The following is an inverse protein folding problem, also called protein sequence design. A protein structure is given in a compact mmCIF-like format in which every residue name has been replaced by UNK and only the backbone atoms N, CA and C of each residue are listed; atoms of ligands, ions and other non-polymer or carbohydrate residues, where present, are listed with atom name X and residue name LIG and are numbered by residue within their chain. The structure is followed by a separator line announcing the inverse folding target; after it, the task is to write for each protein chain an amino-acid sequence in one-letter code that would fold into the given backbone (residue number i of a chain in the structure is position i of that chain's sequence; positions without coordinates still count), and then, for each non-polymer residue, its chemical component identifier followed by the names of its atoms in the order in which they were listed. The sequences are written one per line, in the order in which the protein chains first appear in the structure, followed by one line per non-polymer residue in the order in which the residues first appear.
data_IF_029883830740
#
_entry.id   IF_029883830740
#
_cell.length_a   1.000
_cell.length_b   1.000
_cell.length_c   1.000
_cell.angle_alpha   90.00
_cell.angle_beta   90.00
_cell.angle_gamma   90.00
#
_symmetry.space_group_name_H-M   'P 1'
#
loop_
_entity.id
_entity.type
_entity.pdbx_description
1 polymer ?
#
# COMPACT_ATOMS: atom_id res chain seq x y z
N UNK A 1 -47.71 7.58 -74.24
CA UNK A 1 -45.84 7.62 -73.80
C UNK A 1 -46.29 7.70 -72.31
N UNK A 2 -46.17 6.68 -71.53
CA UNK A 2 -46.55 6.32 -70.04
C UNK A 2 -44.97 5.93 -69.46
N UNK A 3 -44.83 7.13 -68.64
CA UNK A 3 -43.28 7.11 -67.60
C UNK A 3 -43.29 5.92 -67.31
N UNK A 4 -42.30 5.40 -66.35
CA UNK A 4 -42.04 4.21 -64.87
C UNK A 4 -42.15 5.12 -63.84
N UNK A 5 -42.68 4.71 -63.18
CA UNK A 5 -42.61 5.25 -61.37
C UNK A 5 -41.38 4.58 -60.73
N UNK A 6 -40.10 5.64 -60.38
CA UNK A 6 -39.62 4.23 -59.62
C UNK A 6 -39.55 4.23 -58.43
N UNK A 7 -39.77 3.13 -58.00
CA UNK A 7 -39.85 2.26 -56.30
C UNK A 7 -38.64 3.14 -55.37
N UNK A 8 -38.93 3.64 -54.46
CA UNK A 8 -37.37 3.97 -53.47
C UNK A 8 -38.04 2.72 -52.46
N UNK A 9 -36.56 1.91 -52.16
CA UNK A 9 -36.84 1.22 -50.90
C UNK A 9 -35.87 1.94 -50.24
N UNK A 10 -36.59 2.62 -48.65
CA UNK A 10 -35.19 2.66 -47.47
C UNK A 10 -35.29 1.93 -47.34
N UNK A 11 -33.37 1.03 -47.27
CA UNK A 11 -33.00 0.41 -46.46
C UNK A 11 -32.92 1.38 -44.85
N UNK A 12 -33.90 0.80 -43.73
CA UNK A 12 -33.45 0.98 -42.06
C UNK A 12 -32.07 0.57 -41.70
N UNK A 13 -31.35 1.41 -41.60
CA UNK A 13 -30.13 0.63 -40.83
C UNK A 13 -30.82 0.56 -38.87
N UNK A 14 -30.41 -0.75 -38.55
CA UNK A 14 -30.55 -0.63 -37.26
C UNK A 14 -29.27 -0.16 -36.69
N UNK A 15 -28.79 0.74 -36.08
CA UNK A 15 -27.75 1.18 -35.20
C UNK A 15 -27.94 -0.02 -33.76
N UNK A 16 -27.29 -1.04 -33.75
CA UNK A 16 -27.24 -1.72 -32.68
C UNK A 16 -26.31 -1.19 -31.51
N UNK A 17 -26.45 0.08 -30.93
CA UNK A 17 -25.77 0.27 -29.92
C UNK A 17 -25.09 -0.92 -28.79
N UNK A 18 -24.38 -1.05 -28.67
CA UNK A 18 -23.55 -1.53 -27.72
C UNK A 18 -23.13 -1.16 -26.60
N UNK A 19 -23.63 -1.15 -25.59
CA UNK A 19 -23.83 -0.42 -24.02
C UNK A 19 -22.55 -1.13 -23.35
N UNK A 20 -21.39 0.18 -23.53
CA UNK A 20 -20.32 -0.68 -22.77
C UNK A 20 -20.16 -0.32 -21.56
N UNK A 21 -20.60 -1.63 -20.89
CA UNK A 21 -20.79 -1.75 -19.35
C UNK A 21 -19.56 -1.01 -18.93
N UNK A 22 -19.40 0.00 -18.15
CA UNK A 22 -18.85 0.67 -16.97
C UNK A 22 -18.62 -0.36 -16.25
N UNK A 23 -17.54 -1.13 -15.80
CA UNK A 23 -16.80 -2.33 -15.23
C UNK A 23 -16.95 -1.35 -13.32
N UNK A 24 -17.74 -1.65 -12.76
CA UNK A 24 -18.09 -1.28 -11.19
C UNK A 24 -16.57 -1.37 -10.43
N UNK A 25 -15.84 -0.05 -10.45
CA UNK A 25 -14.87 -0.59 -9.74
C UNK A 25 -15.18 -0.68 -8.38
N UNK A 26 -14.33 -1.50 -7.84
CA UNK A 26 -14.57 -1.64 -6.60
C UNK A 26 -14.75 -1.35 -5.58
N UNK A 27 -15.80 -1.10 -4.58
CA UNK A 27 -16.46 -0.01 -3.66
C UNK A 27 -15.10 -0.47 -2.68
N UNK A 28 -14.43 1.01 -2.78
CA UNK A 28 -13.33 1.33 -1.04
C UNK A 28 -13.93 2.33 -0.43
N UNK A 29 -13.14 2.26 0.62
CA UNK A 29 -13.36 3.34 1.63
C UNK A 29 -11.79 3.69 1.97
N UNK A 30 -11.67 5.36 2.21
CA UNK A 30 -10.45 5.38 2.19
C UNK A 30 -10.17 5.42 4.01
N UNK A 31 -8.88 4.98 4.15
CA UNK A 31 -8.56 5.01 5.40
C UNK A 31 -7.23 6.35 5.78
N UNK A 32 -6.73 6.67 4.63
CA UNK A 32 -5.55 7.84 5.08
C UNK A 32 -5.47 8.22 3.63
N UNK A 33 -6.07 9.50 3.50
CA UNK A 33 -5.26 10.77 2.31
C UNK A 33 -4.11 11.40 2.45
N UNK A 34 -4.34 11.88 3.56
CA UNK A 34 -3.39 13.09 4.16
C UNK A 34 -3.79 14.09 3.80
N UNK A 35 -4.90 14.64 3.78
CA UNK A 35 -6.27 16.11 3.63
C UNK A 35 -6.32 16.57 5.03
N UNK A 36 -5.65 15.60 5.96
CA UNK A 36 -5.40 16.23 7.23
C UNK A 36 -4.29 16.79 7.56
N UNK A 37 -3.93 17.90 8.49
CA UNK A 37 -2.35 18.24 8.64
C UNK A 37 -1.71 19.70 7.67
N UNK A 38 -0.90 19.39 7.92
CA UNK A 38 0.06 20.57 6.98
C UNK A 38 1.02 20.45 6.19
N UNK A 39 1.29 20.72 4.82
CA UNK A 39 2.46 20.35 4.32
C UNK A 39 3.77 20.41 4.85
N UNK A 40 5.06 19.79 4.93
CA UNK A 40 6.06 19.93 5.47
C UNK A 40 6.19 19.20 7.52
N UNK A 41 4.73 19.08 7.86
CA UNK A 41 4.70 18.50 9.14
C UNK A 41 4.42 16.65 9.13
N UNK A 42 4.53 16.48 10.64
CA UNK A 42 3.97 14.24 10.97
C UNK A 42 2.44 15.07 10.90
N UNK A 43 1.81 14.26 10.04
CA UNK A 43 0.62 13.52 10.09
C UNK A 43 -0.54 13.82 11.28
N UNK A 44 -1.12 14.50 11.97
CA UNK A 44 -2.20 14.47 13.27
C UNK A 44 -2.29 13.04 13.52
N UNK A 45 -3.09 12.14 12.90
CA UNK A 45 -3.61 11.40 13.26
C UNK A 45 -2.27 9.81 13.27
N UNK A 46 -1.36 10.27 13.24
CA UNK A 46 -0.32 8.90 13.18
C UNK A 46 0.82 9.14 14.39
N UNK A 47 1.39 8.35 14.83
CA UNK A 47 2.11 8.00 16.07
C UNK A 47 3.35 7.17 15.64
N UNK A 48 4.45 7.85 15.90
CA UNK A 48 5.49 7.37 15.71
C UNK A 48 5.89 6.03 16.48
N UNK A 49 6.41 5.03 16.96
CA UNK A 49 7.01 4.21 17.75
C UNK A 49 7.67 4.78 18.87
N UNK A 50 9.05 5.93 17.94
CA UNK A 50 9.75 6.39 19.29
C UNK A 50 9.70 7.91 18.37
N UNK A 51 9.77 8.97 19.12
CA UNK A 51 10.25 10.19 19.11
C UNK A 51 11.01 10.79 17.91
N UNK A 52 12.15 9.92 17.64
CA UNK A 52 13.06 10.47 16.75
C UNK A 52 12.12 9.86 15.12
N UNK A 53 11.36 8.94 14.89
CA UNK A 53 10.38 8.91 13.89
C UNK A 53 9.96 10.00 13.54
N UNK A 54 9.37 11.23 14.55
CA UNK A 54 8.54 12.48 14.10
C UNK A 54 9.86 13.03 12.64
N UNK A 55 10.49 13.24 12.77
CA UNK A 55 11.91 13.49 12.10
C UNK A 55 11.91 13.17 10.56
N UNK A 56 11.49 11.94 10.68
CA UNK A 56 11.62 11.02 9.06
C UNK A 56 10.01 11.04 8.19
N UNK A 57 9.36 11.56 9.06
CA UNK A 57 7.69 11.46 8.18
C UNK A 57 7.41 13.05 8.00
N UNK A 58 6.88 13.33 6.61
CA UNK A 58 6.38 14.36 6.71
C UNK A 58 5.59 14.79 5.94
N UNK A 59 3.96 15.07 6.02
CA UNK A 59 2.75 15.39 4.62
C UNK A 59 3.42 16.27 3.62
N UNK A 60 3.36 15.93 2.04
CA UNK A 60 4.30 16.43 1.22
C UNK A 60 2.93 16.89 0.00
N UNK A 61 2.77 17.63 -0.85
CA UNK A 61 1.74 17.75 -1.93
C UNK A 61 2.64 17.97 -3.59
N UNK A 62 2.00 17.49 -4.37
CA UNK A 62 2.73 17.46 -5.85
C UNK A 62 1.63 17.05 -6.59
N UNK A 63 1.14 18.21 -7.36
CA UNK A 63 0.24 17.88 -8.70
C UNK A 63 -1.04 17.81 -8.11
N UNK A 64 -1.75 18.02 -6.59
CA UNK A 64 -2.94 18.08 -5.94
C UNK A 64 -2.75 16.52 -5.25
N UNK A 65 -1.91 15.89 -5.70
CA UNK A 65 -1.58 14.65 -4.86
C UNK A 65 -1.03 15.02 -3.31
N UNK A 66 -1.46 14.50 -2.16
CA UNK A 66 -0.83 14.97 -0.74
C UNK A 66 -0.42 13.32 -0.65
N UNK A 67 0.78 13.22 0.12
CA UNK A 67 0.71 12.12 0.28
C UNK A 67 1.92 12.05 2.07
N UNK A 68 2.43 11.00 2.04
CA UNK A 68 3.84 10.85 3.11
C UNK A 68 4.86 10.58 3.10
N UNK A 69 5.87 11.72 3.05
CA UNK A 69 7.35 11.34 2.56
C UNK A 69 7.95 10.55 3.69
N UNK A 70 8.64 10.00 3.45
CA UNK A 70 9.74 9.48 4.91
C UNK A 70 11.34 9.35 4.02
N UNK A 71 12.14 10.03 4.91
CA UNK A 71 12.89 10.03 4.39
C UNK A 71 14.60 9.59 5.96
N UNK A 72 15.11 8.49 5.84
CA UNK A 72 15.06 7.87 6.99
C UNK A 72 17.05 8.04 6.72
N UNK A 73 17.64 8.57 7.76
CA UNK A 73 19.52 8.11 7.66
C UNK A 73 19.38 7.78 8.99
N UNK A 74 20.26 6.63 9.05
CA UNK A 74 20.59 5.36 9.97
C UNK A 74 19.74 5.33 10.82
N UNK A 75 18.66 5.52 10.28
CA UNK A 75 17.80 4.95 11.15
C UNK A 75 16.04 4.75 10.88
N UNK A 76 15.84 3.75 11.65
CA UNK A 76 14.40 2.42 11.41
C UNK A 76 13.16 3.03 12.36
N UNK A 77 12.71 3.92 12.67
CA UNK A 77 11.71 4.57 12.65
C UNK A 77 10.01 4.00 12.15
N UNK A 78 9.33 3.30 12.75
CA UNK A 78 7.71 2.95 12.45
C UNK A 78 7.20 3.83 12.93
N UNK A 79 5.76 4.79 11.88
CA UNK A 79 4.85 5.31 11.86
C UNK A 79 3.63 4.93 12.31
N UNK A 80 2.66 5.01 12.52
CA UNK A 80 1.75 4.08 12.58
C UNK A 80 0.47 5.26 12.67
N UNK A 81 -1.08 4.77 12.36
CA UNK A 81 -2.32 5.23 12.33
C UNK A 81 -3.26 3.81 12.80
N UNK A 82 -3.77 4.23 14.15
CA UNK A 82 -5.29 3.45 14.36
C UNK A 82 -5.95 4.08 13.96
N UNK A 83 -6.64 2.80 12.67
CA UNK A 83 -7.75 2.69 12.38
C UNK A 83 -8.25 1.27 12.52
N UNK A 84 -9.18 1.46 12.61
CA UNK A 84 -10.07 0.12 12.42
C UNK A 84 -10.94 -0.06 11.40
N UNK A 85 -11.14 -1.26 10.84
CA UNK A 85 -12.08 -1.47 9.65
C UNK A 85 -12.99 -2.94 9.20
N UNK A 86 -13.85 -2.85 9.23
CA UNK A 86 -14.42 -4.59 8.56
C UNK A 86 -13.75 -5.20 7.88
N UNK A 87 -12.74 -6.66 8.14
CA UNK A 87 -12.05 -7.16 7.49
C UNK A 87 -12.79 -8.04 6.38
N UNK A 88 -13.68 -8.31 6.66
CA UNK A 88 -15.06 -9.24 6.41
C UNK A 88 -15.41 -8.72 5.09
N UNK A 89 -16.16 -7.19 5.14
CA UNK A 89 -16.64 -6.57 3.89
C UNK A 89 -15.07 -6.30 3.03
N UNK A 90 -14.52 -5.64 4.02
CA UNK A 90 -13.11 -5.10 3.13
C UNK A 90 -11.36 -5.95 3.23
N UNK A 91 -11.73 -6.56 2.73
CA UNK A 91 -10.70 -7.74 2.76
C UNK A 91 -9.55 -7.14 1.76
N UNK A 92 -9.55 -6.38 1.28
CA UNK A 92 -8.52 -6.07 0.18
C UNK A 92 -7.78 -4.76 0.41
N UNK A 93 -6.83 -4.65 1.38
CA UNK A 93 -5.89 -3.12 1.19
C UNK A 93 -4.88 -2.63 0.25
N UNK A 94 -5.37 -1.05 0.03
CA UNK A 94 -5.25 -0.78 -1.24
C UNK A 94 -4.46 0.44 -0.87
N UNK A 95 -3.32 0.43 -1.21
CA UNK A 95 -2.11 2.10 -0.99
C UNK A 95 -1.52 2.35 -2.51
N UNK A 96 -1.12 3.08 -2.47
CA UNK A 96 0.56 3.66 -3.72
C UNK A 96 1.63 3.92 -2.97
N UNK A 97 2.76 3.44 -3.67
CA UNK A 97 3.78 3.63 -3.02
C UNK A 97 5.52 4.26 -4.01
N UNK A 98 5.89 4.78 -3.62
CA UNK A 98 7.25 5.14 -4.42
C UNK A 98 8.15 5.21 -3.42
N UNK A 99 9.31 4.20 -4.22
CA UNK A 99 10.73 4.44 -3.74
C UNK A 99 11.45 5.53 -4.02
N UNK A 100 12.16 6.05 -3.17
CA UNK A 100 13.07 7.45 -3.93
C UNK A 100 14.20 6.83 -3.81
N UNK A 101 14.94 6.20 -2.76
CA UNK A 101 16.02 5.64 -2.75
C UNK A 101 15.76 4.51 -1.54
N UNK A 102 17.03 3.16 -2.18
CA UNK A 102 17.10 2.23 -1.33
C UNK A 102 18.33 1.82 -0.88
N UNK A 103 18.26 1.57 0.47
CA UNK A 103 19.04 1.92 0.93
C UNK A 103 20.27 0.75 0.80
N UNK A 104 21.55 1.42 0.77
CA UNK A 104 22.63 0.69 0.38
C UNK A 104 23.29 -1.16 0.55
N UNK A 105 23.34 -1.89 -0.15
CA UNK A 105 23.25 -3.25 0.45
C UNK A 105 22.36 -3.55 1.17
N UNK A 106 21.42 -3.38 1.29
CA UNK A 106 20.29 -4.05 1.85
C UNK A 106 19.81 -5.11 1.20
N UNK A 107 19.14 -6.49 1.97
CA UNK A 107 18.90 -7.57 1.72
C UNK A 107 18.23 -8.45 2.99
N UNK A 108 16.84 -8.27 3.31
CA UNK A 108 16.12 -8.48 4.08
C UNK A 108 15.78 -9.63 4.51
N UNK A 109 16.97 -10.28 3.93
CA UNK A 109 17.00 -11.93 4.65
C UNK A 109 18.00 -12.32 5.48
N UNK A 110 19.05 -11.13 5.48
CA UNK A 110 19.82 -10.69 7.06
C UNK A 110 19.60 -9.73 7.64
N UNK A 111 19.93 -10.00 9.18
CA UNK A 111 19.31 -9.10 10.19
C UNK A 111 19.73 -8.17 9.86
N UNK A 112 21.45 -8.32 9.56
CA UNK A 112 22.30 -6.92 9.70
C UNK A 112 22.17 -6.05 8.22
N UNK A 113 21.19 -6.44 7.49
CA UNK A 113 20.73 -5.50 6.71
C UNK A 113 19.40 -5.19 6.07
N UNK A 114 18.59 -5.70 7.05
CA UNK A 114 16.84 -5.68 7.05
C UNK A 114 16.17 -4.40 6.68
N UNK A 115 16.79 -3.92 6.01
CA UNK A 115 16.46 -2.35 5.29
C UNK A 115 15.82 -2.28 4.30
N UNK A 116 14.71 -1.48 4.23
CA UNK A 116 13.78 -1.30 2.69
C UNK A 116 13.05 0.14 2.82
N UNK A 117 13.43 0.71 2.06
CA UNK A 117 12.89 1.98 1.11
C UNK A 117 11.18 2.41 1.42
N UNK A 118 10.45 1.32 1.02
CA UNK A 118 9.28 1.78 1.91
C UNK A 118 8.69 0.33 1.86
N UNK A 119 7.87 0.07 3.27
CA UNK A 119 6.94 -1.19 4.26
C UNK A 119 5.70 -0.38 4.00
N UNK A 120 4.80 -1.71 4.15
CA UNK A 120 3.62 -1.02 4.62
C UNK A 120 2.95 -2.32 5.29
N UNK A 121 2.44 -1.68 6.83
CA UNK A 121 1.80 -3.02 7.72
C UNK A 121 0.24 -2.93 7.76
N UNK A 122 -0.10 -4.04 8.04
CA UNK A 122 -1.41 -4.26 8.65
C UNK A 122 -1.40 -4.91 9.81
N UNK A 123 -1.81 -4.04 10.80
CA UNK A 123 -1.55 -4.11 12.31
C UNK A 123 -3.14 -4.71 12.84
N UNK A 124 -2.75 -6.11 13.92
CA UNK A 124 -3.80 -6.36 14.15
C UNK A 124 -3.39 -7.02 15.99
N UNK A 125 -4.62 -7.00 16.46
CA UNK A 125 -4.43 -7.18 18.22
C UNK A 125 -3.99 -8.35 18.36
N UNK A 126 -2.96 -8.89 19.15
CA UNK A 126 -2.82 -10.14 19.40
C UNK A 126 -2.73 -10.80 21.24
N UNK A 127 -1.89 -9.52 22.19
CA UNK A 127 -1.91 -9.54 23.50
C UNK A 127 -2.33 -8.44 24.30
N UNK A 128 -2.98 -7.83 25.01
CA UNK A 128 -3.12 -6.59 25.79
C UNK A 128 -1.47 -5.92 25.27
N UNK A 129 -0.52 -6.36 25.30
CA UNK A 129 0.91 -5.98 25.33
C UNK A 129 1.57 -5.65 24.00
N UNK A 130 0.72 -6.72 23.07
CA UNK A 130 1.64 -6.82 21.67
C UNK A 130 0.39 -7.08 20.61
N UNK A 131 1.22 -6.83 19.35
CA UNK A 131 0.59 -7.23 18.01
C UNK A 131 0.93 -8.28 17.24
N UNK A 132 0.02 -8.86 16.04
CA UNK A 132 0.81 -8.88 14.91
C UNK A 132 0.73 -8.28 13.50
N UNK A 133 1.48 -8.69 12.79
CA UNK A 133 1.19 -7.54 11.93
C UNK A 133 2.04 -8.62 10.14
N UNK A 134 1.47 -7.94 9.39
CA UNK A 134 1.43 -8.57 7.75
C UNK A 134 2.54 -7.36 7.34
N UNK A 135 3.70 -7.22 7.01
CA UNK A 135 4.16 -6.45 6.66
C UNK A 135 4.46 -6.97 4.62
N UNK A 136 4.38 -5.91 3.58
CA UNK A 136 4.60 -6.03 2.83
C UNK A 136 5.71 -4.45 2.70
N UNK A 137 6.47 -5.54 1.40
CA UNK A 137 8.01 -4.62 1.24
C UNK A 137 8.13 -4.67 -0.22
N UNK A 138 8.71 -3.48 -0.81
CA UNK A 138 9.61 -3.21 -1.68
C UNK A 138 11.03 -3.46 -1.89
N UNK A 139 11.87 -4.70 -1.88
CA UNK A 139 13.04 -4.93 -1.74
C UNK A 139 14.07 -4.55 -2.13
N UNK A 140 15.19 -4.11 -2.57
CA UNK A 140 15.75 -4.14 -3.37
C UNK A 140 16.33 -5.36 -4.42
N UNK A 141 16.87 -6.61 -3.77
CA UNK A 141 17.34 -7.65 -4.22
C UNK A 141 16.64 -8.95 -3.64
N UNK A 142 15.51 -9.17 -2.41
CA UNK A 142 14.79 -10.14 -2.45
C UNK A 142 13.53 -10.46 -3.90
N UNK A 143 13.63 -11.42 -3.60
CA UNK A 143 12.54 -12.12 -4.89
C UNK A 143 11.10 -11.80 -4.96
N UNK A 144 10.27 -11.36 -5.58
CA UNK A 144 9.24 -11.01 -5.10
C UNK A 144 8.00 -12.38 -5.01
N UNK A 145 7.59 -12.33 -4.34
CA UNK A 145 6.47 -13.70 -3.45
C UNK A 145 7.25 -14.31 -2.31
N UNK A 146 8.77 -14.45 -1.85
CA UNK A 146 9.13 -14.08 -0.69
C UNK A 146 8.70 -13.91 0.29
N UNK A 147 8.38 -14.56 1.27
CA UNK A 147 7.92 -14.86 2.51
C UNK A 147 9.00 -15.00 3.71
N UNK A 148 9.34 -14.17 4.50
CA UNK A 148 10.03 -13.83 5.86
C UNK A 148 9.58 -13.73 6.74
N UNK A 149 9.97 -13.93 7.98
CA UNK A 149 9.35 -14.38 9.98
C UNK A 149 10.29 -12.76 10.29
N UNK A 150 9.68 -11.87 11.11
CA UNK A 150 10.83 -11.55 12.11
C UNK A 150 11.32 -12.75 13.04
N UNK A 151 12.64 -12.03 13.87
CA UNK A 151 12.99 -13.05 15.06
C UNK A 151 11.95 -13.57 16.28
N UNK A 152 10.49 -12.38 16.18
CA UNK A 152 10.16 -12.63 17.51
C UNK A 152 8.46 -13.30 16.88
N UNK A 153 8.42 -13.50 15.22
CA UNK A 153 7.80 -14.30 14.94
C UNK A 153 5.75 -13.64 14.78
N UNK A 154 5.77 -12.40 15.19
CA UNK A 154 5.09 -11.39 15.12
C UNK A 154 4.45 -10.78 14.47
N UNK A 155 5.64 -10.53 13.44
CA UNK A 155 5.63 -9.61 11.85
C UNK A 155 6.09 -11.19 11.03
N UNK A 156 4.85 -10.73 9.67
CA UNK A 156 5.40 -11.88 8.38
C UNK A 156 5.56 -11.07 7.39
N UNK A 157 6.36 -11.05 6.77
CA UNK A 157 6.71 -10.03 5.59
C UNK A 157 6.54 -10.80 4.29
N UNK A 158 6.08 -10.07 3.32
CA UNK A 158 5.99 -10.72 2.10
C UNK A 158 6.27 -9.34 1.25
N UNK A 159 7.40 -10.30 0.29
CA UNK A 159 8.07 -9.15 -0.81
C UNK A 159 6.53 -8.99 -1.92
N UNK A 160 6.55 -7.69 -2.50
CA UNK A 160 5.20 -7.58 -3.47
C UNK A 160 6.02 -7.43 -4.57
N UNK A 161 7.42 -5.73 -4.29
CA UNK A 161 7.96 -5.72 -5.71
C UNK A 161 9.83 -5.77 -5.40
N UNK A 162 10.57 -6.22 -6.26
CA UNK A 162 11.91 -6.09 -6.14
C UNK A 162 12.32 -5.62 -7.20
N UNK A 163 13.50 -4.78 -6.93
CA UNK A 163 14.22 -3.62 -8.31
C UNK A 163 14.26 -2.12 -7.90
N UNK A 164 15.08 -1.79 -9.05
CA UNK A 164 15.05 -0.09 -8.52
C UNK A 164 13.98 0.29 -10.26
N UNK A 165 13.32 -0.53 -10.94
CA UNK A 165 12.99 -0.47 -12.27
C UNK A 165 11.92 0.79 -12.00
N UNK A 166 11.42 0.54 -11.16
CA UNK A 166 10.36 1.99 -10.84
C UNK A 166 10.82 2.89 -10.01
N UNK A 167 12.13 3.35 -9.54
CA UNK A 167 12.50 3.83 -8.44
C UNK A 167 11.96 5.67 -8.92
N UNK A 168 11.29 6.45 -8.17
CA UNK A 168 11.03 7.53 -8.36
C UNK A 168 8.69 7.64 -9.19
N UNK A 169 8.90 6.53 -9.45
CA UNK A 169 7.51 6.21 -9.29
C UNK A 169 6.39 5.86 -8.97
N UNK A 170 5.45 6.31 -8.63
CA UNK A 170 4.14 5.68 -8.31
C UNK A 170 3.56 3.98 -8.27
N UNK A 171 3.66 3.63 -7.56
CA UNK A 171 3.29 1.94 -7.95
C UNK A 171 1.72 1.68 -6.64
N UNK A 172 0.73 1.48 -7.99
CA UNK A 172 -0.69 0.94 -6.49
C UNK A 172 -0.68 -0.53 -6.13
N UNK A 173 -0.29 -1.03 -4.98
CA UNK A 173 -0.58 -2.48 -4.81
C UNK A 173 -2.15 -2.44 -4.38
N UNK A 174 -2.72 -4.05 -4.21
CA UNK A 174 -3.71 -4.35 -3.91
C UNK A 174 -3.55 -5.70 -3.22
N UNK A 175 -3.74 -5.79 -1.64
CA UNK A 175 -3.36 -7.30 -1.62
C UNK A 175 -4.51 -7.63 -0.35
N UNK A 176 -4.95 -8.92 -0.28
CA UNK A 176 -6.07 -9.81 0.20
C UNK A 176 -5.22 -9.86 1.79
N UNK A 177 -5.79 -8.91 2.87
CA UNK A 177 -4.77 -8.66 4.30
C UNK A 177 -5.74 -10.10 4.80
N UNK A 178 -6.84 -10.62 4.76
CA UNK A 178 -7.79 -11.40 5.28
C UNK A 178 -7.06 -13.05 4.75
N UNK A 179 -6.51 -13.29 4.01
CA UNK A 179 -5.61 -14.20 3.02
C UNK A 179 -4.60 -14.43 3.85
N UNK A 180 -3.60 -13.46 3.58
CA UNK A 180 -2.45 -12.89 3.90
C UNK A 180 -2.59 -13.81 5.84
N UNK A 181 -3.04 -13.00 6.84
CA UNK A 181 -3.12 -13.65 7.81
C UNK A 181 -3.23 -14.89 7.96
N UNK A 182 -4.50 -15.04 7.59
CA UNK A 182 -4.86 -16.57 7.75
C UNK A 182 -3.59 -17.81 6.97
N UNK A 183 -3.11 -17.22 5.91
CA UNK A 183 -2.02 -17.64 5.50
C UNK A 183 -0.72 -17.87 6.37
N UNK A 184 -0.33 -17.17 6.85
CA UNK A 184 1.13 -16.56 7.91
C UNK A 184 1.00 -17.17 9.15
N UNK A 185 -0.34 -16.82 9.90
CA UNK A 185 -0.26 -16.87 11.40
C UNK A 185 -1.49 -18.13 11.35
N UNK A 186 -2.37 -18.58 10.51
CA UNK A 186 -2.95 -19.47 10.74
C UNK A 186 -4.27 -19.32 11.14
N UNK A 187 -5.04 -20.46 11.51
CA UNK A 187 -6.85 -19.57 12.42
C UNK A 187 -7.77 -19.46 11.39
N UNK A 188 -8.97 -20.19 11.91
CA UNK A 188 -10.00 -19.51 11.06
C UNK A 188 -10.55 -18.03 11.29
N UNK A 189 -10.45 -17.53 12.52
CA UNK A 189 -10.53 -16.44 13.02
C UNK A 189 -9.53 -15.37 12.64
N UNK A 190 -9.94 -14.04 12.00
CA UNK A 190 -9.33 -12.98 11.82
C UNK A 190 -9.61 -11.98 12.52
N UNK A 191 -8.63 -11.73 13.72
CA UNK A 191 -9.33 -10.59 14.14
C UNK A 191 -9.21 -8.79 13.40
N UNK A 192 -10.28 -8.51 14.02
CA UNK A 192 -10.53 -7.05 13.41
C UNK A 192 -9.14 -6.16 13.43
N UNK A 193 -8.67 -5.45 12.01
CA UNK A 193 -7.57 -4.86 12.31
C UNK A 193 -7.07 -3.26 13.58
N UNK A 194 -6.02 -3.43 13.97
CA UNK A 194 -6.38 -2.21 15.13
C UNK A 194 -5.56 -0.61 13.84
N UNK A 195 -5.12 -1.24 12.50
CA UNK A 195 -4.44 0.24 11.95
C UNK A 195 -3.17 -0.42 11.16
N UNK A 196 -2.84 0.22 10.23
CA UNK A 196 -2.12 0.65 9.45
C UNK A 196 -0.47 1.11 9.90
N UNK A 197 0.62 0.67 9.24
CA UNK A 197 1.97 1.71 9.56
C UNK A 197 2.42 1.25 8.42
N UNK A 198 3.62 1.90 8.42
CA UNK A 198 4.80 2.45 7.30
C UNK A 198 6.27 2.97 8.28
N UNK A 199 6.81 1.97 7.18
CA UNK A 199 8.63 1.96 7.73
C UNK A 199 9.32 2.05 6.29
N UNK A 200 10.31 3.40 6.51
CA UNK A 200 11.54 3.68 5.80
C UNK A 200 12.57 3.61 6.69
N UNK A 201 13.53 2.63 6.25
CA UNK A 201 14.42 1.99 7.08
C UNK A 201 15.63 1.95 7.01
N UNK A 202 16.87 2.03 7.41
CA UNK A 202 18.30 2.67 6.74
C UNK A 202 19.33 2.35 7.86
N UNK A 203 18.67 1.74 9.36
CA UNK A 203 19.57 1.27 10.70
C UNK A 203 20.07 0.70 10.46
N UNK A 204 20.25 -0.63 9.86
CA UNK A 204 20.75 -1.89 10.01
C UNK A 204 22.34 -1.46 8.89
N UNK A 205 21.91 -0.79 7.76
CA UNK A 205 22.87 -0.71 6.89
C UNK A 205 24.11 0.26 6.95
N UNK A 206 23.96 1.50 7.90
CA UNK A 206 23.94 2.55 8.19
C UNK A 206 24.09 3.77 6.81
N UNK A 207 23.17 3.34 6.01
CA UNK A 207 23.04 3.87 5.21
C UNK A 207 21.51 5.38 4.86
N UNK A 208 21.17 5.46 3.73
CA UNK A 208 19.94 6.34 3.69
C UNK A 208 18.79 5.48 2.92
N UNK A 209 17.69 5.55 3.13
CA UNK A 209 16.26 5.56 2.69
C UNK A 209 15.14 6.48 2.65
N UNK A 210 14.86 6.38 1.04
CA UNK A 210 13.30 7.37 1.27
C UNK A 210 12.45 6.85 0.27
N UNK A 211 11.17 7.46 0.65
CA UNK A 211 10.13 6.95 0.03
C UNK A 211 9.05 7.50 0.18
N UNK A 212 7.68 7.49 -0.46
CA UNK A 212 6.46 8.34 0.01
C UNK A 212 5.38 7.26 -0.16
N UNK A 213 4.76 7.62 0.43
CA UNK A 213 3.12 6.42 0.71
C UNK A 213 1.52 7.14 0.42
N UNK A 214 0.64 6.83 -0.27
CA UNK A 214 -0.33 7.45 -0.77
C UNK A 214 -1.43 7.17 -1.06
N UNK A 215 -2.75 7.69 -0.91
CA UNK A 215 -4.19 7.02 -0.87
C UNK A 215 -3.85 5.34 -0.43
N UNK A 216 -3.91 5.16 0.76
CA UNK A 216 -4.83 4.14 1.93
C UNK A 216 -6.16 3.90 1.81
N UNK A 217 -6.51 2.70 1.39
CA UNK A 217 -8.11 2.64 1.07
C UNK A 217 -8.24 0.80 1.72
N UNK A 218 -9.53 0.82 2.07
CA UNK A 218 -10.04 -0.76 2.06
C UNK A 218 -11.02 -1.15 0.92
N UNK A 219 -10.97 -2.07 0.50
CA UNK A 219 -12.20 -2.36 -0.99
C UNK A 219 -12.72 -3.12 -0.85
N UNK A 220 -13.77 -3.59 -1.36
CA UNK A 220 -14.37 -5.00 -1.56
C UNK A 220 -13.86 -5.88 -2.33
N UNK A 221 -13.87 -7.37 -2.66
CA UNK A 221 -13.20 -8.41 -3.56
C UNK A 221 -14.03 -7.73 -4.84
#
# INVERSE_FOLDING_TARGET
MVAPRALIVLLGLALSGAGAGAAAGAECVALEDFSLGSVGEFPPDWKPRKEEGRSVYSIQEEGGLRFLRAAATRLGVQAGREVAWNLEAYPILAWSWRPIEFPKGSDERKSSTNDSAVSVYAVFPHTPVSVKSVKYIWSRVVPVGTHLTSSAGNTQVRVLRTGPDKVGQWVEEQVNVREDYRKYFGGSDVPRPAGIAVLTDSDDTKSTARGDYAGFRVCKP
#
